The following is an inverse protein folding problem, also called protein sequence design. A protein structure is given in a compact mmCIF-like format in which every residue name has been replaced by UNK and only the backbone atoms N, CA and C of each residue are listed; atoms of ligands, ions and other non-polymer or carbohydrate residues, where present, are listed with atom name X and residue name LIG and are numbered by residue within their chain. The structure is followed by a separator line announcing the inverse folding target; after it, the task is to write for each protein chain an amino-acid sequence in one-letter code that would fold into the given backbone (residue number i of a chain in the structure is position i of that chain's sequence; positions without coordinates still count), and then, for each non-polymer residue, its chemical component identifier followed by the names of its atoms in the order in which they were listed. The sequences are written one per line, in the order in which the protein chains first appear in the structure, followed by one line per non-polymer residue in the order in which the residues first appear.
data_IF_581217255174
#
_entry.id   IF_581217255174
#
_cell.length_a   1.000
_cell.length_b   1.000
_cell.length_c   1.000
_cell.angle_alpha   90.00
_cell.angle_beta   90.00
_cell.angle_gamma   90.00
#
_symmetry.space_group_name_H-M   'P 1'
#
loop_
_entity.id
_entity.type
_entity.pdbx_description
1 polymer ?
#
# COMPACT_ATOMS: atom_id res chain seq x y z
N UNK A 1 -2.93 0.06 19.14
CA UNK A 1 -2.68 -1.65 18.71
C UNK A 1 -3.15 -2.01 17.36
N UNK A 2 -2.60 -3.00 16.95
CA UNK A 2 -2.75 -3.27 15.70
C UNK A 2 -4.42 -4.12 15.87
N UNK A 3 -4.68 -5.22 16.83
CA UNK A 3 -5.48 -6.13 17.31
C UNK A 3 -6.87 -5.08 17.49
N UNK A 4 -6.43 -3.93 17.65
CA UNK A 4 -8.06 -3.13 17.96
C UNK A 4 -7.73 -2.14 17.00
N UNK A 5 -7.16 -1.61 15.65
CA UNK A 5 -7.27 -1.09 14.58
C UNK A 5 -8.41 -1.45 14.34
N UNK A 6 -9.59 0.02 14.44
CA UNK A 6 -10.77 -0.16 13.47
C UNK A 6 -10.15 0.24 12.19
N UNK A 7 -10.84 -1.03 10.97
CA UNK A 7 -10.98 -0.74 9.62
C UNK A 7 -11.57 0.83 8.84
N UNK A 8 -10.68 1.12 8.23
CA UNK A 8 -11.35 2.48 7.75
C UNK A 8 -11.89 2.01 6.46
N UNK A 9 -12.98 3.52 6.17
CA UNK A 9 -13.71 2.97 4.86
C UNK A 9 -13.08 3.82 3.92
N UNK A 10 -13.21 3.22 2.69
CA UNK A 10 -12.13 3.64 1.76
C UNK A 10 -13.17 3.58 0.43
N UNK A 11 -13.26 4.69 -0.38
CA UNK A 11 -13.27 5.01 -1.65
C UNK A 11 -12.47 4.77 -2.69
N UNK A 12 -12.51 3.25 -3.22
CA UNK A 12 -11.16 3.25 -3.96
C UNK A 12 -11.66 1.98 -5.38
N UNK A 13 -11.13 3.12 -6.39
CA UNK A 13 -11.15 2.18 -7.92
C UNK A 13 -9.59 1.93 -8.44
N UNK A 14 -9.88 0.98 -8.86
CA UNK A 14 -8.25 0.58 -9.45
C UNK A 14 -8.51 0.08 -11.08
N UNK A 15 -8.15 0.64 -12.01
CA UNK A 15 -8.12 0.35 -13.29
C UNK A 15 -9.26 0.24 -13.61
N UNK A 16 -10.73 1.25 -13.10
CA UNK A 16 -11.86 1.39 -13.51
C UNK A 16 -12.65 0.47 -12.94
N UNK A 17 -12.26 -0.11 -11.72
CA UNK A 17 -12.80 -1.48 -11.25
C UNK A 17 -12.90 -0.92 -9.94
N UNK A 18 -14.46 -0.19 -9.30
CA UNK A 18 -14.56 -0.24 -7.98
C UNK A 18 -14.40 -1.21 -7.10
N UNK A 19 -13.73 -1.00 -5.75
CA UNK A 19 -12.99 -1.95 -4.84
C UNK A 19 -13.35 -1.49 -3.20
N UNK A 20 -14.33 -0.66 -3.07
CA UNK A 20 -14.73 0.30 -1.96
C UNK A 20 -15.34 -0.42 -0.98
N UNK A 21 -14.18 -0.93 0.24
CA UNK A 21 -14.53 -1.17 1.33
C UNK A 21 -13.61 -0.53 2.67
N UNK A 22 -14.08 -1.40 3.97
CA UNK A 22 -12.98 -1.47 4.66
C UNK A 22 -11.78 -1.88 5.08
N UNK A 23 -10.56 -1.53 5.32
CA UNK A 23 -9.40 -1.45 5.37
C UNK A 23 -9.05 -1.15 7.31
N UNK A 24 -8.18 -2.09 7.60
CA UNK A 24 -7.16 -2.29 8.34
C UNK A 24 -6.02 -1.12 7.78
N UNK A 25 -5.04 -1.81 6.33
CA UNK A 25 -4.05 -1.20 5.77
C UNK A 25 -4.39 -1.58 4.29
N UNK A 26 -4.45 -0.37 3.43
CA UNK A 26 -3.44 -0.88 2.50
C UNK A 26 -2.55 0.37 1.81
N UNK A 27 -2.07 -0.64 1.06
CA UNK A 27 -0.74 0.32 0.36
C UNK A 27 -0.58 0.22 -1.04
N UNK A 28 0.17 1.36 -2.55
CA UNK A 28 0.25 0.74 -3.57
C UNK A 28 1.63 1.24 -3.65
N UNK A 29 2.67 -0.07 -3.55
CA UNK A 29 3.73 -0.61 -3.82
C UNK A 29 4.26 -0.49 -5.24
N UNK A 30 5.56 -0.07 -5.47
CA UNK A 30 6.23 -0.04 -6.19
C UNK A 30 7.73 -0.95 -6.20
N UNK A 31 7.88 -1.12 -4.97
CA UNK A 31 8.77 -1.83 -4.48
C UNK A 31 8.43 -3.12 -3.45
N UNK A 32 9.25 -4.13 -2.88
CA UNK A 32 8.68 -5.58 -2.24
C UNK A 32 7.96 -5.18 -0.75
N UNK A 33 8.84 -3.88 -0.11
CA UNK A 33 8.91 -3.77 1.12
C UNK A 33 8.54 -2.62 1.60
N UNK A 34 8.02 -2.20 2.89
CA UNK A 34 8.38 -0.69 3.65
C UNK A 34 9.41 -1.04 4.60
N UNK A 35 10.24 0.13 4.63
CA UNK A 35 11.18 0.25 5.25
C UNK A 35 12.49 -1.28 4.89
N UNK A 36 13.32 -1.53 5.82
CA UNK A 36 14.28 -2.26 5.38
C UNK A 36 14.06 -4.07 5.85
N UNK A 37 12.34 -3.88 6.36
CA UNK A 37 12.08 -5.63 6.71
C UNK A 37 10.61 -5.84 6.57
N UNK A 38 9.57 -5.43 6.59
CA UNK A 38 8.11 -5.16 6.33
C UNK A 38 8.21 -5.41 4.72
N UNK A 39 8.16 -6.97 4.41
CA UNK A 39 7.79 -7.30 2.93
C UNK A 39 6.44 -7.51 2.70
N UNK A 40 5.52 -6.50 2.06
CA UNK A 40 4.38 -6.71 1.80
C UNK A 40 3.72 -6.76 0.31
N UNK A 41 5.02 -6.34 -0.15
CA UNK A 41 4.11 -6.78 -1.80
C UNK A 41 4.92 -7.65 -2.42
N UNK A 42 5.55 -8.78 -2.22
CA UNK A 42 6.32 -10.24 -2.53
C UNK A 42 6.27 -10.00 -4.12
N UNK A 43 6.10 -9.75 -4.92
CA UNK A 43 5.86 -9.78 -6.04
C UNK A 43 5.89 -9.15 -6.98
N UNK A 44 6.50 -7.52 -6.40
CA UNK A 44 6.95 -6.07 -6.84
C UNK A 44 7.73 -6.33 -7.50
N UNK A 45 7.63 -5.41 -8.80
CA UNK A 45 8.96 -5.93 -10.29
C UNK A 45 8.92 -4.31 -10.88
N UNK A 46 10.18 -3.62 -10.40
CA UNK A 46 9.99 -1.85 -11.14
C UNK A 46 10.34 -1.64 -12.41
N UNK A 47 10.19 -2.82 -13.19
CA UNK A 47 10.13 -2.60 -14.57
C UNK A 47 8.97 -3.33 -15.64
N UNK A 48 7.76 -3.54 -15.00
CA UNK A 48 6.85 -4.18 -15.34
C UNK A 48 5.64 -2.71 -15.65
N UNK A 49 5.97 -1.69 -15.37
CA UNK A 49 5.16 -0.79 -15.87
C UNK A 49 3.95 -0.88 -15.02
N UNK A 50 3.87 -1.40 -13.81
CA UNK A 50 2.75 -1.83 -12.66
C UNK A 50 3.01 -1.65 -11.72
N UNK A 51 1.94 -0.90 -10.47
CA UNK A 51 2.48 -1.21 -9.14
C UNK A 51 1.28 -2.23 -8.47
N UNK A 52 1.62 -3.03 -7.32
CA UNK A 52 0.73 -3.87 -6.42
C UNK A 52 0.19 -2.93 -5.33
N UNK A 53 -0.85 -3.36 -5.50
CA UNK A 53 -2.24 -2.90 -4.17
C UNK A 53 -1.85 -4.13 -3.58
N UNK A 54 -1.67 -3.47 -2.35
CA UNK A 54 -1.62 -4.62 -1.14
C UNK A 54 -2.87 -4.18 -0.26
N UNK A 55 -3.81 -5.31 0.49
CA UNK A 55 -4.58 -4.63 1.26
C UNK A 55 -4.87 -5.64 2.58
N UNK A 56 -5.65 -5.11 3.40
CA UNK A 56 -5.69 -6.11 4.68
C UNK A 56 -7.20 -5.61 5.22
N UNK A 57 -7.82 -6.75 4.83
CA UNK A 57 -9.56 -6.10 5.54
C UNK A 57 -9.78 -6.78 6.98
N UNK A 58 -11.13 -6.45 7.54
CA UNK A 58 -11.10 -6.86 8.96
C UNK A 58 -10.92 -7.89 9.08
N UNK A 59 -11.51 -9.24 8.19
CA UNK A 59 -11.22 -10.85 8.02
C UNK A 59 -10.23 -11.11 7.97
N UNK A 60 -8.96 -10.32 7.20
CA UNK A 60 -7.16 -10.87 7.38
C UNK A 60 -6.48 -10.74 8.58
N UNK A 61 -7.33 -9.68 9.90
CA UNK A 61 -6.70 -9.44 10.53
C UNK A 61 -5.73 -10.41 11.63
N UNK A 62 -6.58 -11.52 11.52
CA UNK A 62 -5.46 -12.81 12.56
C UNK A 62 -4.48 -13.05 11.71
N UNK A 63 -5.13 -12.93 10.18
CA UNK A 63 -3.50 -13.41 9.23
C UNK A 63 -2.64 -13.06 9.10
N UNK A 64 -2.93 -11.35 9.34
CA UNK A 64 -1.95 -10.23 9.29
C UNK A 64 -1.37 -10.26 10.59
N UNK A 65 -1.70 -10.33 11.57
CA UNK A 65 -1.04 -10.63 12.55
C UNK A 65 0.34 -11.82 13.22
N UNK A 66 -0.44 -13.03 12.25
CA UNK A 66 0.23 -13.96 12.51
C UNK A 66 1.57 -13.46 11.58
N UNK A 67 1.55 -12.85 10.80
CA UNK A 67 2.24 -12.68 9.18
C UNK A 67 3.21 -11.78 10.50
N UNK A 68 3.25 -10.70 11.02
CA UNK A 68 3.91 -9.67 11.46
C UNK A 68 4.69 -10.58 12.84
N UNK A 69 4.02 -11.10 13.48
CA UNK A 69 4.60 -12.01 14.49
C UNK A 69 5.46 -12.62 14.45
N UNK A 70 5.54 -13.86 13.04
CA UNK A 70 6.82 -14.34 12.68
C UNK A 70 7.64 -13.36 11.82
N UNK A 71 7.26 -12.35 11.41
CA UNK A 71 8.42 -11.19 11.02
C UNK A 71 8.85 -10.64 12.39
N UNK A 72 8.35 -10.74 13.07
CA UNK A 72 9.50 -9.66 14.41
C UNK A 72 10.14 -11.45 15.06
N UNK A 73 9.53 -12.13 14.77
CA UNK A 73 10.40 -13.53 15.50
C UNK A 73 11.86 -13.89 14.72
N UNK A 74 12.04 -12.57 13.54
CA UNK A 74 13.05 -12.97 12.45
C UNK A 74 12.78 -13.96 11.38
N UNK A 75 11.35 -14.47 11.15
CA UNK A 75 10.94 -15.15 9.95
C UNK A 75 11.30 -14.95 8.59
N UNK A 76 11.60 -15.40 8.27
CA UNK A 76 11.50 -14.75 6.08
C UNK A 76 10.29 -15.35 5.24
N UNK A 77 8.67 -15.57 5.82
CA UNK A 77 7.39 -15.75 5.48
C UNK A 77 7.19 -14.96 4.74
N UNK A 78 6.20 -15.41 3.69
CA UNK A 78 5.81 -14.47 2.69
C UNK A 78 4.29 -14.09 2.88
N UNK A 79 4.28 -12.74 2.63
CA UNK A 79 2.89 -11.86 2.54
C UNK A 79 1.19 -12.73 2.39
N UNK A 80 0.95 -13.32 3.34
CA UNK A 80 -0.14 -14.24 2.71
C UNK A 80 -1.63 -13.44 2.24
N UNK A 81 -1.57 -12.42 2.42
CA UNK A 81 -3.44 -12.06 1.51
C UNK A 81 -2.84 -11.68 -0.27
N UNK A 82 -3.62 -11.68 -0.77
CA UNK A 82 -3.69 -11.54 -2.38
C UNK A 82 -3.35 -9.93 -2.80
N UNK A 83 -2.04 -9.94 -3.94
CA UNK A 83 -1.93 -8.62 -4.35
C UNK A 83 -2.44 -8.24 -5.50
N UNK A 84 -2.44 -7.01 -5.68
CA UNK A 84 -3.88 -7.00 -6.86
C UNK A 84 -2.59 -6.17 -8.08
N UNK A 85 -2.02 -6.21 -9.25
CA UNK A 85 -1.50 -5.53 -10.11
C UNK A 85 -2.41 -4.34 -10.71
N UNK A 86 -1.73 -3.28 -10.78
CA UNK A 86 -3.04 -1.94 -11.27
C UNK A 86 -1.80 -0.66 -11.94
N UNK A 87 -2.02 0.11 -12.95
CA UNK A 87 -1.66 1.25 -13.45
C UNK A 87 -2.29 2.75 -13.06
N UNK A 88 -3.65 2.85 -12.51
CA UNK A 88 -4.23 3.69 -12.03
C UNK A 88 -5.16 3.19 -10.98
N UNK A 89 -4.73 3.68 -9.62
CA UNK A 89 -5.82 3.72 -8.89
C UNK A 89 -6.02 5.35 -8.40
N UNK A 90 -7.26 5.27 -8.02
CA UNK A 90 -8.08 6.66 -7.47
C UNK A 90 -8.83 6.13 -6.34
N UNK A 91 -8.62 7.08 -5.25
CA UNK A 91 -9.75 7.26 -4.13
C UNK A 91 -9.73 8.49 -3.74
N UNK A 92 -11.02 8.68 -2.65
CA UNK A 92 -11.49 9.98 -2.27
C UNK A 92 -10.98 9.99 -0.83
N UNK A 93 -9.95 11.09 -0.49
CA UNK A 93 -9.41 11.23 0.98
C UNK A 93 -10.30 11.97 1.92
N UNK A 94 -10.89 12.12 2.88
CA UNK A 94 -11.71 12.93 3.45
C UNK A 94 -10.42 13.10 4.60
N UNK A 95 -10.18 12.41 5.75
CA UNK A 95 -9.53 13.31 7.22
C UNK A 95 -8.09 12.49 7.59
N UNK A 96 -7.51 11.61 6.93
CA UNK A 96 -6.35 10.52 7.46
C UNK A 96 -5.33 11.10 6.97
N UNK A 97 -4.39 10.71 7.63
CA UNK A 97 -2.63 11.09 7.38
C UNK A 97 -2.42 9.61 6.24
N UNK A 98 -2.08 10.51 5.69
CA UNK A 98 -0.98 9.20 4.16
C UNK A 98 0.12 9.04 4.55
N UNK A 99 0.86 8.48 4.16
CA UNK A 99 2.24 8.23 4.51
C UNK A 99 2.40 8.05 2.41
N UNK A 100 3.29 9.13 1.79
CA UNK A 100 4.03 8.90 0.63
C UNK A 100 5.13 8.46 0.60
N UNK A 101 5.70 7.23 0.60
CA UNK A 101 7.65 6.68 0.49
C UNK A 101 7.62 6.64 2.12
N UNK A 102 8.25 7.62 2.61
CA UNK A 102 8.76 7.94 4.33
C UNK A 102 7.76 9.45 4.46
N UNK A 103 7.02 9.91 3.76
CA UNK A 103 6.55 11.35 3.98
C UNK A 103 5.14 11.36 4.47
N UNK A 104 4.94 12.13 5.43
CA UNK A 104 3.17 12.24 6.04
C UNK A 104 2.49 13.33 4.88
N UNK A 105 1.65 12.94 4.38
CA UNK A 105 0.58 13.83 3.76
C UNK A 105 -0.79 13.87 4.31
N UNK A 106 -1.86 15.00 4.65
CA UNK A 106 -0.79 16.34 4.17
C UNK A 106 0.58 16.88 5.48
N UNK A 107 1.23 17.82 4.93
CA UNK A 107 2.11 18.36 6.21
C UNK A 107 0.92 19.48 7.40
N UNK A 108 2.28 19.01 8.08
CA UNK A 108 2.09 20.30 9.23
C UNK A 108 1.53 21.28 9.02
N UNK A 109 0.41 21.89 9.23
CA UNK A 109 -0.17 23.14 8.21
C UNK A 109 -0.36 23.26 7.38
N UNK A 110 -0.53 22.16 6.65
CA UNK A 110 -0.86 21.89 5.30
C UNK A 110 -2.92 21.86 5.25
N UNK A 111 -3.40 23.14 4.94
CA UNK A 111 -4.50 22.79 4.45
C UNK A 111 -5.11 22.64 3.30
N UNK A 112 -5.50 21.11 3.01
CA UNK A 112 -6.39 20.46 1.86
C UNK A 112 -7.78 21.02 2.06
N UNK A 113 -8.19 20.85 1.15
CA UNK A 113 -9.79 20.58 0.74
C UNK A 113 -10.22 19.36 1.29
N UNK A 114 -11.41 18.82 1.75
CA UNK A 114 -11.79 17.59 1.97
C UNK A 114 -13.41 17.82 1.70
N UNK A 115 -13.70 16.86 1.13
CA UNK A 115 -13.02 15.50 0.69
C UNK A 115 -12.34 15.64 -0.45
N UNK A 116 -11.36 14.87 -1.17
CA UNK A 116 -10.47 15.31 -2.18
C UNK A 116 -10.39 14.27 -2.97
N UNK A 117 -10.75 13.85 -4.36
CA UNK A 117 -10.03 12.63 -5.10
C UNK A 117 -8.75 12.69 -5.21
N UNK A 118 -7.85 11.62 -4.81
CA UNK A 118 -6.44 11.45 -5.31
C UNK A 118 -6.72 10.08 -6.07
N UNK A 119 -5.36 10.79 -7.23
CA UNK A 119 -5.10 9.67 -8.37
C UNK A 119 -3.79 9.21 -8.10
N UNK A 120 -3.08 7.81 -8.15
CA UNK A 120 -2.11 7.33 -8.64
C UNK A 120 -2.31 7.00 -9.50
N UNK A 121 -0.69 7.30 -10.22
CA UNK A 121 -0.78 6.75 -11.79
C UNK A 121 0.57 6.53 -12.08
N UNK A 122 0.92 5.09 -12.73
CA UNK A 122 2.37 4.73 -13.30
C UNK A 122 2.77 5.64 -14.17
N UNK A 123 3.89 5.87 -13.75
CA UNK A 123 4.76 6.67 -14.99
C UNK A 123 5.52 5.70 -15.67
N UNK A 124 5.43 4.65 -16.85
CA UNK A 124 6.55 3.99 -17.29
C UNK A 124 8.03 4.31 -17.29
N UNK A 125 8.80 3.70 -17.12
CA UNK A 125 10.00 3.78 -17.55
C UNK A 125 10.40 5.46 -17.01
N UNK A 126 10.12 5.80 -15.72
CA UNK A 126 9.95 7.61 -15.27
C UNK A 126 11.79 7.34 -14.75
N UNK A 127 12.44 6.41 -14.77
CA UNK A 127 13.59 6.58 -14.45
C UNK A 127 14.56 5.67 -15.09
N UNK A 128 16.00 6.12 -15.32
CA UNK A 128 16.98 5.10 -15.60
C UNK A 128 17.92 5.05 -14.47
N UNK A 129 17.89 3.81 -14.38
CA UNK A 129 18.86 3.90 -12.84
C UNK A 129 20.17 2.23 -13.19
N UNK A 130 20.90 3.00 -12.48
CA UNK A 130 22.20 1.49 -13.07
C UNK A 130 22.23 0.87 -11.60
N UNK A 131 22.41 -0.16 -12.50
CA UNK A 131 22.17 -1.19 -11.71
C UNK A 131 23.67 -2.16 -11.39
N UNK A 132 24.18 -2.75 -10.30
CA UNK A 132 25.43 -3.73 -10.30
C UNK A 132 25.12 -5.12 -11.50
N UNK A 133 25.65 -5.56 -11.96
CA UNK A 133 25.49 -6.58 -12.83
C UNK A 133 25.23 -7.80 -11.74
N UNK A 134 24.30 -8.49 -11.82
CA UNK A 134 23.98 -9.98 -11.29
C UNK A 134 24.83 -10.76 -11.29
#
# INVERSE_FOLDING_TARGET
MLHDYPPQKWKIDIDGEEISDRYILWEAMNIRSVGPVLYLASQAATKDGRLDFVCVQEEDRSIFMEYLDARLAGGRIKFPLPLRRFRQLKFVWETSTLHFDGKLWPRKNQKVKSPSEIEIAVKPSALLILQPMR
#
